data_IF_225700223385
#
_entry.id   IF_225700223385
#
_cell.length_a   1.000
_cell.length_b   1.000
_cell.length_c   1.000
_cell.angle_alpha   90.00
_cell.angle_beta   90.00
_cell.angle_gamma   90.00
#
_symmetry.space_group_name_H-M   'P 1'
#
loop_
_entity.id
_entity.type
_entity.pdbx_description
1 polymer ?
#
# COMPACT_ATOMS: atom_id res chain seq x y z
N UNK A 1 19.13 17.21 20.04
CA UNK A 1 18.46 16.15 19.39
C UNK A 1 17.60 17.29 18.82
N UNK A 2 17.06 16.58 17.52
CA UNK A 2 15.99 16.89 16.31
C UNK A 2 16.70 16.32 15.16
N UNK A 3 17.65 15.66 14.37
CA UNK A 3 17.49 15.59 13.44
C UNK A 3 17.41 14.32 12.57
N UNK A 4 17.62 13.17 13.18
CA UNK A 4 17.82 11.75 13.04
C UNK A 4 16.52 10.89 12.94
N UNK A 5 15.54 11.41 13.37
CA UNK A 5 13.72 11.12 13.56
C UNK A 5 13.20 11.13 12.18
N UNK A 6 13.22 12.07 11.58
CA UNK A 6 12.09 12.85 10.25
C UNK A 6 12.41 12.05 9.35
N UNK A 7 14.18 11.46 9.25
CA UNK A 7 14.77 11.01 8.05
C UNK A 7 14.57 9.26 8.46
N UNK A 8 14.26 8.99 9.28
CA UNK A 8 14.21 7.92 9.55
C UNK A 8 12.66 7.09 9.13
N UNK A 9 11.71 7.93 9.71
CA UNK A 9 10.45 7.81 9.07
C UNK A 9 10.29 7.67 7.67
N UNK A 10 10.26 9.09 7.36
CA UNK A 10 10.37 9.46 5.55
C UNK A 10 10.92 7.87 4.61
N UNK A 11 11.96 7.38 5.15
CA UNK A 11 12.58 6.26 4.58
C UNK A 11 11.83 5.49 4.52
N UNK A 12 10.85 5.03 5.95
CA UNK A 12 10.35 3.71 5.82
C UNK A 12 8.68 3.64 5.08
N UNK A 13 8.32 5.36 5.54
CA UNK A 13 6.90 5.62 4.34
C UNK A 13 7.76 5.30 2.66
N UNK A 14 8.70 5.46 2.22
CA UNK A 14 9.16 5.37 0.95
C UNK A 14 9.65 3.80 0.72
N UNK A 15 9.95 3.10 1.67
CA UNK A 15 9.70 1.50 1.23
C UNK A 15 9.03 0.80 1.32
N UNK A 16 8.04 1.32 1.85
CA UNK A 16 6.30 0.60 1.92
C UNK A 16 5.62 1.25 0.66
N UNK A 17 5.70 2.20 0.07
CA UNK A 17 5.54 2.23 -1.10
C UNK A 17 6.68 1.66 -2.28
N UNK A 18 7.45 1.49 -2.14
CA UNK A 18 8.28 1.21 -3.58
C UNK A 18 8.15 -0.57 -3.43
N UNK A 19 7.79 -1.34 -2.15
CA UNK A 19 7.12 -2.30 -1.91
C UNK A 19 5.86 -2.57 -2.52
N UNK A 20 4.79 -1.83 -2.69
CA UNK A 20 3.68 -1.72 -3.53
C UNK A 20 3.87 -1.45 -4.81
N UNK A 21 4.56 -0.47 -5.27
CA UNK A 21 4.72 -0.26 -6.56
C UNK A 21 5.48 -1.11 -7.46
N UNK A 22 6.72 -2.26 -6.65
CA UNK A 22 7.35 -2.58 -7.36
C UNK A 22 6.60 -3.96 -7.70
N UNK A 23 6.01 -4.41 -6.74
CA UNK A 23 4.78 -5.65 -6.26
C UNK A 23 4.17 -5.83 -8.07
N UNK A 24 3.06 -4.26 -7.68
CA UNK A 24 2.58 -4.02 -9.21
C UNK A 24 3.15 -4.41 -10.57
N UNK A 25 4.28 -3.83 -10.47
CA UNK A 25 5.20 -3.61 -11.57
C UNK A 25 5.64 -5.43 -12.24
N UNK A 26 5.88 -5.72 -10.90
CA UNK A 26 6.12 -6.99 -11.17
C UNK A 26 5.11 -8.00 -11.81
N UNK A 27 4.28 -8.01 -11.44
CA UNK A 27 2.70 -8.39 -11.85
C UNK A 27 2.09 -8.16 -13.12
N UNK A 28 2.64 -6.76 -13.61
CA UNK A 28 2.43 -6.00 -15.04
C UNK A 28 3.15 -6.75 -15.75
N UNK A 29 4.37 -6.84 -15.91
CA UNK A 29 5.58 -7.41 -16.23
C UNK A 29 5.26 -9.17 -16.84
N UNK A 30 4.75 -9.67 -16.14
CA UNK A 30 4.38 -11.21 -16.04
C UNK A 30 3.15 -11.42 -16.45
N UNK A 31 2.19 -10.62 -16.85
CA UNK A 31 1.05 -10.21 -17.50
C UNK A 31 0.27 -10.80 -16.91
N UNK A 32 0.15 -10.70 -15.64
CA UNK A 32 -1.18 -11.15 -14.67
C UNK A 32 -2.14 -10.10 -14.84
N UNK A 33 -3.38 -10.22 -14.63
CA UNK A 33 -4.24 -9.26 -14.20
C UNK A 33 -5.32 -9.09 -12.93
N UNK A 34 -4.84 -10.10 -11.73
CA UNK A 34 -5.23 -9.46 -10.52
C UNK A 34 -3.81 -10.19 -9.31
N UNK A 35 -4.12 -9.08 -8.35
CA UNK A 35 -3.09 -9.27 -7.09
C UNK A 35 -3.94 -9.13 -5.95
N UNK A 36 -3.44 -9.50 -4.93
CA UNK A 36 -3.93 -9.23 -3.73
C UNK A 36 -2.84 -8.75 -3.18
N UNK A 37 -2.96 -8.00 -2.32
CA UNK A 37 -1.78 -7.82 -1.35
C UNK A 37 -2.40 -7.78 0.01
N UNK A 38 -1.78 -8.18 1.13
CA UNK A 38 -2.07 -8.23 2.65
C UNK A 38 -1.50 -6.90 3.17
N UNK A 39 -2.27 -6.38 4.70
CA UNK A 39 -2.11 -5.12 4.84
C UNK A 39 -0.41 -4.69 5.37
N UNK A 40 0.62 -4.83 4.41
CA UNK A 40 1.78 -4.80 4.53
C UNK A 40 2.60 -4.07 5.72
N UNK A 41 3.55 -4.06 6.41
CA UNK A 41 3.89 -3.61 7.87
C UNK A 41 3.04 -3.32 8.61
N UNK A 42 1.93 -3.49 8.90
CA UNK A 42 0.95 -3.31 10.15
C UNK A 42 1.19 -4.61 11.12
N UNK A 43 1.59 -5.99 10.67
CA UNK A 43 1.85 -6.59 11.57
C UNK A 43 3.11 -6.18 12.53
N UNK A 44 4.23 -7.40 12.95
CA UNK A 44 5.58 -7.50 13.34
C UNK A 44 6.08 -5.91 13.33
N UNK A 45 6.12 -5.45 12.19
CA UNK A 45 6.69 -4.10 11.93
C UNK A 45 6.03 -3.07 12.35
N UNK A 46 5.07 -3.14 12.81
CA UNK A 46 4.46 -2.03 13.95
C UNK A 46 4.43 -0.74 13.45
N UNK A 47 3.73 -0.35 11.68
CA UNK A 47 3.47 0.60 10.96
C UNK A 47 2.03 1.03 11.63
N UNK A 48 1.24 2.09 11.96
CA UNK A 48 0.38 2.71 12.44
C UNK A 48 -0.65 2.39 11.01
N UNK A 49 -1.20 1.43 11.16
CA UNK A 49 -2.63 0.96 10.24
C UNK A 49 -3.26 1.78 9.52
N UNK A 50 -3.28 3.56 9.77
CA UNK A 50 -3.91 4.56 9.15
C UNK A 50 -3.07 4.76 8.13
N UNK A 51 -1.98 5.03 8.46
CA UNK A 51 -1.12 5.80 8.06
C UNK A 51 -0.40 4.68 6.45
N UNK A 52 -0.20 3.37 6.62
CA UNK A 52 -0.02 2.42 6.17
C UNK A 52 -0.97 2.27 5.24
N UNK A 53 -2.30 2.32 5.36
CA UNK A 53 -3.54 2.34 4.23
C UNK A 53 -3.41 3.00 3.47
N UNK A 54 -2.91 4.71 3.98
CA UNK A 54 -3.43 5.62 3.03
C UNK A 54 -2.31 5.40 1.51
N UNK A 55 -0.90 4.73 2.49
CA UNK A 55 0.77 4.26 1.66
C UNK A 55 0.01 3.55 0.29
N UNK A 56 -0.94 2.70 0.73
CA UNK A 56 -1.00 1.49 0.21
C UNK A 56 -2.14 2.02 -1.12
N UNK A 57 -3.34 2.75 -0.55
CA UNK A 57 -4.10 3.11 -1.44
C UNK A 57 -3.85 4.32 -2.62
N UNK A 58 -3.09 4.99 -2.20
CA UNK A 58 -2.72 6.26 -2.90
C UNK A 58 -1.36 5.83 -4.28
N UNK A 59 -0.41 4.76 -3.42
CA UNK A 59 0.38 4.11 -4.40
C UNK A 59 -0.24 3.12 -5.41
N UNK A 60 -1.34 2.42 -5.11
CA UNK A 60 -1.81 1.55 -6.12
C UNK A 60 -2.44 2.50 -6.80
N UNK A 61 -3.68 3.17 -6.42
CA UNK A 61 -4.37 4.10 -7.29
C UNK A 61 -3.29 4.99 -8.45
N UNK A 62 -2.23 5.44 -7.82
CA UNK A 62 -1.55 6.58 -8.62
C UNK A 62 -0.69 5.71 -9.66
N UNK A 63 -0.63 4.33 -9.44
CA UNK A 63 0.25 3.26 -10.58
C UNK A 63 -1.08 3.10 -11.48
N UNK A 64 -2.04 2.23 -10.87
CA UNK A 64 -3.59 2.43 -12.17
C UNK A 64 -3.82 3.41 -12.81
N UNK A 65 -4.11 4.42 -12.45
CA UNK A 65 -4.26 5.64 -13.35
C UNK A 65 -3.48 5.78 -14.16
N UNK A 66 -1.73 5.69 -14.21
CA UNK A 66 -1.21 5.81 -15.20
C UNK A 66 -0.76 4.38 -16.34
N UNK A 67 -0.71 3.28 -15.38
CA UNK A 67 -0.83 2.15 -16.21
C UNK A 67 -1.93 1.07 -15.64
N UNK A 68 -2.71 0.79 -16.38
CA UNK A 68 -3.94 -0.34 -15.93
C UNK A 68 -3.95 -1.51 -16.61
N UNK A 69 -2.59 -2.23 -16.25
CA UNK A 69 -2.46 -3.51 -16.93
C UNK A 69 -3.74 -4.53 -16.33
N UNK A 70 -3.93 -4.51 -14.97
CA UNK A 70 -4.12 -5.30 -13.89
C UNK A 70 -6.14 -4.30 -13.87
N UNK A 71 -6.49 -5.61 -13.90
CA UNK A 71 -8.45 -5.60 -14.02
C UNK A 71 -8.81 -5.28 -12.32
N UNK A 72 -8.08 -6.09 -11.67
CA UNK A 72 -8.66 -6.06 -9.91
C UNK A 72 -7.07 -6.05 -9.49
N UNK A 73 -7.23 -5.37 -7.93
CA UNK A 73 -6.58 -5.42 -7.09
C UNK A 73 -7.42 -5.29 -5.96
N UNK A 74 -7.19 -6.50 -4.90
CA UNK A 74 -7.94 -6.65 -3.71
C UNK A 74 -6.71 -6.67 -2.58
N UNK A 75 -7.19 -5.67 -1.71
CA UNK A 75 -6.25 -5.47 -0.27
C UNK A 75 -7.16 -6.38 1.29
N UNK A 76 -6.25 -7.95 1.15
CA UNK A 76 -6.36 -8.67 2.53
C UNK A 76 -6.39 -7.82 3.42
N UNK A 77 -7.55 -7.43 4.34
CA UNK A 77 -7.44 -7.40 5.90
C UNK A 77 -7.79 -8.54 6.62
N UNK A 78 -6.72 -8.74 7.55
CA UNK A 78 -7.02 -9.85 8.60
C UNK A 78 -8.05 -9.64 9.57
N UNK A 79 -8.43 -8.15 9.97
CA UNK A 79 -8.94 -7.73 11.20
C UNK A 79 -10.29 -6.23 10.22
N UNK A 80 -11.23 -6.56 11.30
CA UNK A 80 -12.25 -5.64 11.01
C UNK A 80 -11.70 -4.53 10.86
N UNK A 81 -11.26 -3.46 11.99
CA UNK A 81 -10.49 -2.51 12.29
C UNK A 81 -9.69 -1.99 10.79
N UNK A 82 -8.67 -3.33 10.23
CA UNK A 82 -8.02 -2.40 9.32
C UNK A 82 -8.92 -2.60 7.72
N UNK A 83 -9.96 -3.48 7.81
CA UNK A 83 -10.83 -3.14 6.60
C UNK A 83 -11.79 -2.32 6.66
N UNK A 84 -12.19 -1.56 7.52
CA UNK A 84 -13.09 0.02 8.06
C UNK A 84 -12.18 0.88 7.41
N UNK A 85 -10.75 0.63 7.69
CA UNK A 85 -9.55 1.86 7.55
C UNK A 85 -9.66 2.10 5.80
N UNK A 86 -9.60 0.71 5.29
CA UNK A 86 -9.40 0.23 3.40
C UNK A 86 -10.70 0.98 2.84
N UNK A 87 -11.81 0.53 3.68
CA UNK A 87 -13.08 0.84 3.14
C UNK A 87 -13.37 2.25 2.95
N UNK A 88 -12.94 2.60 4.04
CA UNK A 88 -13.30 4.09 4.45
C UNK A 88 -12.46 5.14 3.22
N UNK A 89 -10.99 5.03 2.94
CA UNK A 89 -10.06 5.11 2.31
C UNK A 89 -10.24 5.02 0.63
N UNK A 90 -11.24 3.95 -0.10
CA UNK A 90 -11.28 3.25 -1.16
C UNK A 90 -12.92 4.37 -1.90
N UNK A 91 -13.76 4.66 -0.22
CA UNK A 91 -14.46 5.39 -0.48
C UNK A 91 -14.20 6.95 -1.32
N UNK A 92 -13.87 7.45 -0.80
CA UNK A 92 -13.09 9.02 -1.04
C UNK A 92 -12.12 9.32 -2.01
N UNK A 93 -12.01 8.55 -3.06
CA UNK A 93 -11.30 8.30 -4.03
C UNK A 93 -12.32 8.71 -5.43
#
# INVERSE_FOLDING_TARGET
MGRSGTAAIARRLKLLADAYKNSLQLAAANSYRSIAFPAISTGVYGYPKQAAAEIAVRTVNAFLTRYNPLERVCFVCFDAETAEIYHRLLQAQ
#
